data_IF_123299778941
#
_entry.id   IF_123299778941
#
_cell.length_a   1.000
_cell.length_b   1.000
_cell.length_c   1.000
_cell.angle_alpha   90.00
_cell.angle_beta   90.00
_cell.angle_gamma   90.00
#
_symmetry.space_group_name_H-M   'P 1'
#
loop_
_entity.id
_entity.type
_entity.pdbx_description
1 polymer ?
#
# COMPACT_ATOMS: atom_id res chain seq x y z
N UNK A 1 36.31 22.36 -22.12
CA UNK A 1 34.71 22.14 -22.59
C UNK A 1 33.95 20.95 -21.51
N UNK A 2 34.97 20.29 -20.65
CA UNK A 2 33.82 19.34 -19.54
C UNK A 2 33.79 19.77 -18.52
N UNK A 3 33.71 21.22 -17.67
CA UNK A 3 33.07 21.62 -16.87
C UNK A 3 31.93 21.96 -16.81
N UNK A 4 31.47 22.00 -18.46
CA UNK A 4 30.24 22.36 -18.30
C UNK A 4 29.10 21.60 -18.32
N UNK A 5 29.27 20.41 -18.94
CA UNK A 5 28.68 19.08 -19.04
C UNK A 5 28.68 18.36 -17.85
N UNK A 6 29.99 18.52 -16.41
CA UNK A 6 29.60 18.25 -15.29
C UNK A 6 28.11 18.73 -14.42
N UNK A 7 28.50 19.81 -14.64
CA UNK A 7 27.42 21.03 -13.98
C UNK A 7 26.03 21.02 -14.66
N UNK A 8 25.73 20.67 -16.00
CA UNK A 8 24.80 20.16 -16.76
C UNK A 8 24.03 18.82 -15.69
N UNK A 9 25.04 17.50 -15.53
CA UNK A 9 24.71 16.31 -15.66
C UNK A 9 24.11 16.62 -14.52
N UNK A 10 25.02 17.07 -13.36
CA UNK A 10 24.36 17.43 -11.82
C UNK A 10 23.17 18.23 -11.55
N UNK A 11 23.08 19.18 -12.16
CA UNK A 11 22.10 19.79 -12.13
C UNK A 11 20.58 18.74 -12.21
N UNK A 12 21.05 18.53 -13.67
CA UNK A 12 19.79 17.39 -14.09
C UNK A 12 19.53 16.25 -13.16
N UNK A 13 20.66 15.95 -12.60
CA UNK A 13 20.20 14.48 -11.76
C UNK A 13 19.88 14.90 -10.58
N UNK A 14 20.39 16.41 -10.06
CA UNK A 14 18.99 17.00 -8.99
C UNK A 14 18.11 17.21 -8.88
N UNK A 15 17.48 17.83 -10.06
CA UNK A 15 16.45 18.00 -10.01
C UNK A 15 15.51 16.56 -10.80
N UNK A 16 16.00 15.71 -11.01
CA UNK A 16 15.18 13.98 -11.40
C UNK A 16 14.88 14.46 -9.80
N UNK A 17 15.70 13.85 -8.90
CA UNK A 17 15.75 13.87 -7.29
C UNK A 17 14.51 14.70 -7.04
N UNK A 18 14.12 15.98 -7.56
CA UNK A 18 13.62 17.25 -6.64
C UNK A 18 12.04 16.74 -7.07
N UNK A 19 11.42 16.13 -7.56
CA UNK A 19 10.37 15.61 -7.88
C UNK A 19 9.25 14.50 -6.85
N UNK A 20 10.32 13.93 -5.68
CA UNK A 20 9.54 13.32 -5.13
C UNK A 20 9.08 14.39 -3.70
N UNK A 21 9.15 15.74 -4.20
CA UNK A 21 8.99 16.49 -2.95
C UNK A 21 7.29 16.40 -2.66
N UNK A 22 6.45 15.95 -2.67
CA UNK A 22 4.74 16.38 -2.70
C UNK A 22 3.93 14.74 -2.70
N UNK A 23 4.52 14.12 -1.85
CA UNK A 23 3.37 13.08 -1.24
C UNK A 23 3.37 13.81 0.31
N UNK A 24 2.48 14.30 0.39
CA UNK A 24 2.08 14.76 1.89
C UNK A 24 1.88 13.15 2.35
N UNK A 25 2.86 13.66 3.26
CA UNK A 25 2.55 12.90 4.79
C UNK A 25 1.12 12.86 5.69
N UNK A 26 0.05 13.21 4.70
CA UNK A 26 -0.69 12.58 5.55
C UNK A 26 -1.53 11.20 4.62
N UNK A 27 -1.37 10.10 5.96
CA UNK A 27 -2.21 8.78 5.33
C UNK A 27 -3.65 9.46 4.91
N UNK A 28 -3.46 9.71 3.91
CA UNK A 28 -4.81 9.50 3.16
C UNK A 28 -5.34 8.06 3.65
N UNK A 29 -6.58 7.82 3.92
CA UNK A 29 -6.85 6.44 3.72
C UNK A 29 -7.25 6.20 2.35
N UNK A 30 -6.95 4.95 1.85
CA UNK A 30 -7.36 4.58 0.59
C UNK A 30 -8.28 3.25 0.99
N UNK A 31 -9.16 3.10 0.12
CA UNK A 31 -10.14 2.01 0.23
C UNK A 31 -9.91 1.08 0.76
N UNK A 32 -8.88 0.84 0.03
CA UNK A 32 -7.48 -0.38 -0.29
C UNK A 32 -7.31 -0.45 1.66
N UNK A 33 -6.78 0.23 2.15
CA UNK A 33 -6.61 0.72 3.29
C UNK A 33 -7.53 0.52 4.36
N UNK A 34 -8.71 0.53 4.25
CA UNK A 34 -9.90 1.05 5.29
C UNK A 34 -10.71 -0.69 4.73
N UNK A 35 -10.66 -1.33 4.00
CA UNK A 35 -10.71 -2.89 3.46
C UNK A 35 -9.43 -3.93 4.53
N UNK A 36 -8.66 -3.45 4.04
CA UNK A 36 -7.43 -4.53 4.68
C UNK A 36 -7.68 -4.32 6.59
N UNK A 37 -8.13 -2.91 7.49
CA UNK A 37 -8.35 -2.45 8.55
C UNK A 37 -9.70 -3.50 9.01
N UNK A 38 -10.71 -3.05 8.18
CA UNK A 38 -12.10 -3.91 8.16
C UNK A 38 -12.14 -5.23 8.64
N UNK A 39 -11.41 -5.61 7.69
CA UNK A 39 -11.43 -7.18 7.18
C UNK A 39 -9.70 -7.60 7.91
N UNK A 40 -9.15 -7.49 8.53
CA UNK A 40 -8.07 -7.64 9.42
C UNK A 40 -8.44 -9.03 10.34
N UNK A 41 -9.60 -9.24 10.42
CA UNK A 41 -9.89 -10.79 11.12
C UNK A 41 -10.29 -11.72 10.31
N UNK A 42 -10.72 -11.79 9.18
CA UNK A 42 -10.93 -12.54 7.77
C UNK A 42 -9.33 -12.77 7.36
N UNK A 43 -8.39 -11.83 7.02
CA UNK A 43 -7.17 -12.28 6.47
C UNK A 43 -6.16 -12.45 7.69
N UNK A 44 -6.09 -12.71 8.46
CA UNK A 44 -5.36 -13.36 9.83
C UNK A 44 -6.23 -14.94 9.90
N UNK A 45 -7.49 -14.77 9.96
CA UNK A 45 -7.67 -16.26 9.22
C UNK A 45 -7.58 -17.07 8.45
N UNK A 46 -7.29 -16.42 7.30
CA UNK A 46 -7.24 -16.90 5.91
C UNK A 46 -5.58 -17.27 6.47
N UNK A 47 -4.49 -16.34 6.60
CA UNK A 47 -3.37 -16.35 7.09
C UNK A 47 -3.36 -17.54 7.71
N UNK A 48 -4.17 -18.08 9.04
CA UNK A 48 -3.79 -19.28 10.04
C UNK A 48 -4.42 -20.28 9.21
N UNK A 49 -5.63 -20.51 8.44
CA UNK A 49 -6.40 -21.50 7.70
C UNK A 49 -5.72 -21.98 6.59
N UNK A 50 -5.31 -21.11 5.93
CA UNK A 50 -4.56 -21.46 4.24
C UNK A 50 -3.32 -21.68 4.20
N UNK A 51 -2.47 -20.70 5.18
CA UNK A 51 -0.78 -21.27 5.28
C UNK A 51 -0.25 -21.66 6.50
N UNK A 52 -0.97 -22.01 7.43
CA UNK A 52 -0.73 -22.64 8.63
C UNK A 52 0.02 -21.53 9.83
N UNK A 53 0.00 -20.41 9.27
CA UNK A 53 1.24 -19.26 9.68
C UNK A 53 0.08 -18.68 11.37
N UNK A 54 1.26 -18.34 12.16
CA UNK A 54 0.60 -17.36 13.06
C UNK A 54 0.14 -15.60 12.72
N UNK A 55 -0.98 -15.33 12.74
CA UNK A 55 -0.62 -14.01 12.63
C UNK A 55 0.37 -13.37 13.14
N UNK A 56 0.75 -11.60 12.80
CA UNK A 56 2.21 -11.41 13.79
C UNK A 56 3.32 -11.51 13.54
N UNK A 57 3.62 -12.87 12.89
CA UNK A 57 4.94 -13.24 12.79
C UNK A 57 5.48 -12.78 11.55
N UNK A 58 6.97 -12.58 11.28
CA UNK A 58 7.46 -12.61 10.41
C UNK A 58 7.14 -13.34 9.06
N UNK A 59 6.75 -14.63 9.58
CA UNK A 59 6.45 -15.36 8.20
C UNK A 59 5.15 -15.20 8.12
N UNK A 60 3.79 -14.80 8.74
CA UNK A 60 2.58 -14.45 7.97
C UNK A 60 2.74 -12.89 7.42
N UNK A 61 4.35 -12.19 7.15
CA UNK A 61 4.37 -10.96 6.34
C UNK A 61 4.44 -11.39 4.97
N UNK A 62 4.59 -12.67 4.79
CA UNK A 62 5.02 -12.82 3.26
C UNK A 62 4.02 -13.68 2.85
N UNK A 63 2.66 -14.00 3.22
CA UNK A 63 1.39 -14.44 3.35
C UNK A 63 0.36 -13.52 3.10
N UNK A 64 0.54 -12.01 3.94
CA UNK A 64 -0.08 -11.44 3.82
C UNK A 64 -0.85 -10.63 3.18
N UNK A 65 0.28 -10.11 1.79
CA UNK A 65 -0.79 -9.55 0.38
C UNK A 65 -1.33 -10.51 -0.26
N UNK A 66 -1.17 -11.70 -0.19
CA UNK A 66 -1.75 -13.14 -0.51
C UNK A 66 -3.25 -13.28 -0.14
N UNK A 67 -3.23 -13.44 1.51
CA UNK A 67 -4.77 -13.23 2.13
C UNK A 67 -5.51 -11.94 2.12
N UNK A 68 -4.53 -10.53 1.74
CA UNK A 68 -5.72 -9.33 1.60
C UNK A 68 -6.10 -9.51 -0.01
N UNK A 69 -4.85 -10.15 -1.16
CA UNK A 69 -5.95 -10.77 -2.46
C UNK A 69 -6.89 -11.32 -2.63
N UNK A 70 -7.08 -12.47 -1.64
CA UNK A 70 -8.20 -13.18 -1.64
C UNK A 70 -9.36 -12.68 -1.25
N UNK A 71 -9.25 -11.70 -0.01
CA UNK A 71 -10.22 -11.63 0.49
C UNK A 71 -10.45 -10.10 -0.25
N UNK A 72 -9.68 -9.08 -0.89
CA UNK A 72 -10.28 -8.72 -1.73
C UNK A 72 -11.08 -8.99 -3.00
N UNK A 73 -10.62 -9.76 -3.57
CA UNK A 73 -11.25 -11.01 -4.89
C UNK A 73 -12.71 -11.26 -4.60
N UNK A 74 -13.09 -11.19 -3.77
CA UNK A 74 -14.24 -11.91 -2.81
C UNK A 74 -14.93 -10.72 -1.99
N UNK A 75 -14.61 -9.12 -2.49
CA UNK A 75 -15.41 -8.16 -1.99
C UNK A 75 -16.54 -7.86 -3.22
N UNK A 76 -17.89 -7.44 -2.68
CA UNK A 76 -18.77 -7.00 -3.47
C UNK A 76 -18.59 -5.36 -3.82
N UNK A 77 -19.18 -5.32 -4.71
CA UNK A 77 -19.18 -3.82 -5.51
C UNK A 77 -19.43 -2.45 -4.39
N UNK A 78 -20.34 -2.88 -3.73
CA UNK A 78 -20.73 -2.33 -2.55
C UNK A 78 -20.12 -1.93 -1.23
N UNK A 79 -18.96 -3.23 -0.72
CA UNK A 79 -17.78 -2.69 0.21
C UNK A 79 -16.97 -2.11 -0.49
N UNK A 80 -16.35 -2.07 -1.57
CA UNK A 80 -15.74 -1.12 -2.75
C UNK A 80 -16.21 0.34 -2.28
N UNK A 81 -17.46 0.87 -2.85
CA UNK A 81 -17.93 1.91 -2.49
C UNK A 81 -18.12 2.08 -0.97
N UNK A 82 -18.28 1.57 0.10
CA UNK A 82 -18.09 2.10 1.24
C UNK A 82 -17.42 2.45 1.95
N UNK A 83 -16.22 1.54 1.06
CA UNK A 83 -14.18 1.62 1.77
C UNK A 83 -14.16 3.01 1.01
N UNK A 84 -14.49 3.19 -0.44
CA UNK A 84 -14.27 4.46 -1.04
C UNK A 84 -14.94 5.82 -0.23
N UNK A 85 -16.07 5.50 0.60
CA UNK A 85 -16.75 6.58 1.07
C UNK A 85 -16.01 7.06 2.21
N UNK A 86 -15.57 5.94 3.04
CA UNK A 86 -14.91 5.62 4.35
C UNK A 86 -13.72 6.62 4.01
N UNK A 87 -12.83 6.18 3.01
CA UNK A 87 -11.78 6.53 2.93
C UNK A 87 -11.94 8.05 2.18
N UNK A 88 -12.63 8.40 1.94
CA UNK A 88 -12.48 9.76 1.69
C UNK A 88 -13.20 10.97 2.91
N UNK A 89 -13.70 10.28 3.82
CA UNK A 89 -14.33 11.08 4.37
C UNK A 89 -12.97 11.38 5.81
N UNK A 90 -11.76 10.43 5.87
CA UNK A 90 -10.75 10.68 6.86
C UNK A 90 -9.28 11.32 5.88
#
# INVERSE_FOLDING_TARGET
>A
HALKGYKTWFYNQCQSGANHSHIKVGHSWTARGVIQETHKMIINEVIRKRYGKKAGTKEALSVYQKAVQQVVKHLTEEEWDEAENTAAKW
#
